data_IF_425989938633
#
_entry.id   IF_425989938633
#
_cell.length_a   1.000
_cell.length_b   1.000
_cell.length_c   1.000
_cell.angle_alpha   90.00
_cell.angle_beta   90.00
_cell.angle_gamma   90.00
#
_symmetry.space_group_name_H-M   'P 1'
#
loop_
_entity.id
_entity.type
_entity.pdbx_description
1 polymer ?
#
# COMPACT_ATOMS: atom_id res chain seq x y z
N UNK A 1 -24.79 19.72 9.47
CA UNK A 1 -23.88 20.15 10.56
C UNK A 1 -24.55 18.82 12.00
N UNK A 2 -25.60 18.13 11.66
CA UNK A 2 -26.01 17.02 12.76
C UNK A 2 -24.46 15.72 11.85
N UNK A 3 -24.41 15.43 10.89
CA UNK A 3 -23.65 14.26 10.54
C UNK A 3 -22.15 14.63 10.92
N UNK A 4 -21.96 15.60 11.03
CA UNK A 4 -20.50 16.47 11.51
C UNK A 4 -20.75 15.92 12.88
N UNK A 5 -21.35 16.51 14.03
CA UNK A 5 -21.14 16.54 15.28
C UNK A 5 -21.50 14.87 15.60
N UNK A 6 -22.06 13.95 14.70
CA UNK A 6 -21.89 12.33 14.54
C UNK A 6 -20.60 11.68 14.61
N UNK A 7 -19.60 11.91 13.36
CA UNK A 7 -18.58 11.86 13.29
C UNK A 7 -17.52 11.89 14.47
N UNK A 8 -17.22 13.57 14.82
CA UNK A 8 -16.84 13.64 16.05
C UNK A 8 -17.20 12.93 17.46
N UNK A 9 -18.63 13.12 17.53
CA UNK A 9 -19.09 12.04 18.85
C UNK A 9 -18.40 10.88 18.23
N UNK A 10 -18.82 9.83 17.28
CA UNK A 10 -18.25 8.57 17.09
C UNK A 10 -16.50 8.30 17.33
N UNK A 11 -15.76 9.42 17.01
CA UNK A 11 -14.14 8.96 17.14
C UNK A 11 -13.86 9.33 18.79
N UNK A 12 -14.91 10.27 19.33
CA UNK A 12 -14.27 10.31 20.72
C UNK A 12 -15.15 9.66 21.56
N UNK A 13 -16.54 8.94 21.88
CA UNK A 13 -16.95 8.61 22.50
C UNK A 13 -17.23 7.06 22.59
N UNK A 14 -17.43 6.27 21.42
CA UNK A 14 -17.29 5.30 20.82
C UNK A 14 -16.14 4.48 21.24
N UNK A 15 -16.66 2.92 22.06
CA UNK A 15 -15.29 2.38 22.48
C UNK A 15 -14.50 1.98 21.19
N UNK A 16 -12.92 1.59 21.96
CA UNK A 16 -12.04 1.88 20.71
C UNK A 16 -11.90 1.01 19.87
N UNK A 17 -12.15 -0.41 20.19
CA UNK A 17 -12.26 -1.82 19.66
C UNK A 17 -13.64 -1.68 18.62
N UNK A 18 -14.27 -1.05 19.00
CA UNK A 18 -16.08 -1.39 17.79
C UNK A 18 -15.31 -0.02 16.73
N UNK A 19 -14.53 1.08 17.38
CA UNK A 19 -14.61 2.25 15.98
C UNK A 19 -13.07 1.13 15.52
N UNK A 20 -12.24 0.43 15.86
CA UNK A 20 -11.17 0.16 15.05
C UNK A 20 -12.07 -1.21 14.05
N UNK A 21 -12.61 -1.91 14.40
CA UNK A 21 -13.60 -2.77 13.63
C UNK A 21 -14.15 -1.93 12.65
N UNK A 22 -14.85 -1.15 12.97
CA UNK A 22 -15.75 -0.05 12.08
C UNK A 22 -15.04 0.29 10.29
N UNK A 23 -13.69 0.99 11.39
CA UNK A 23 -13.01 1.38 9.93
C UNK A 23 -11.92 0.28 9.41
N UNK A 24 -11.67 -0.91 10.02
CA UNK A 24 -10.77 -1.76 9.43
C UNK A 24 -11.14 -2.85 8.65
N UNK A 25 -12.20 -3.24 8.80
CA UNK A 25 -13.40 -4.43 7.99
C UNK A 25 -13.26 -3.65 6.49
N UNK A 26 -13.86 -2.66 7.00
CA UNK A 26 -14.33 -2.04 5.47
C UNK A 26 -12.90 -2.07 4.46
N UNK A 27 -11.69 -1.73 5.11
CA UNK A 27 -10.46 -1.57 4.82
C UNK A 27 -9.88 -2.56 4.18
N UNK A 28 -9.83 -3.33 5.01
CA UNK A 28 -9.26 -5.05 5.29
C UNK A 28 -9.90 -6.13 3.76
N UNK A 29 -11.37 -5.58 3.53
CA UNK A 29 -12.55 -6.31 2.53
C UNK A 29 -11.76 -5.27 1.06
N UNK A 30 -11.63 -3.92 1.14
CA UNK A 30 -11.46 -3.51 -0.22
C UNK A 30 -10.04 -3.54 -0.10
N UNK A 31 -8.63 -3.86 0.63
CA UNK A 31 -7.66 -4.40 0.03
C UNK A 31 -7.23 -5.35 -0.36
N UNK A 32 -8.31 -6.35 0.32
CA UNK A 32 -8.88 -8.34 -0.29
C UNK A 32 -9.23 -8.30 -1.93
N UNK A 33 -9.67 -7.05 -1.88
CA UNK A 33 -10.63 -7.29 -3.45
C UNK A 33 -9.76 -6.71 -4.54
N UNK A 34 -9.43 -5.34 -4.21
CA UNK A 34 -8.16 -5.09 -5.00
C UNK A 34 -6.76 -5.99 -5.57
N UNK A 35 -6.46 -7.02 -4.13
CA UNK A 35 -5.44 -8.02 -4.24
C UNK A 35 -6.23 -9.02 -5.36
N UNK A 36 -7.28 -9.61 -5.31
CA UNK A 36 -8.23 -10.74 -6.07
C UNK A 36 -8.28 -10.19 -7.67
N UNK A 37 -8.09 -9.34 -7.44
CA UNK A 37 -9.00 -8.49 -9.52
C UNK A 37 -7.90 -8.39 -9.38
N UNK A 38 -6.66 -8.36 -8.97
CA UNK A 38 -5.26 -7.80 -9.69
C UNK A 38 -4.82 -9.19 -10.39
N UNK A 39 -5.05 -10.20 -9.50
CA UNK A 39 -4.42 -11.72 -10.19
C UNK A 39 -5.67 -11.90 -11.06
N UNK A 40 -7.12 -11.23 -11.26
CA UNK A 40 -8.21 -12.04 -12.04
C UNK A 40 -7.83 -11.40 -13.45
N UNK A 41 -7.14 -10.39 -13.36
CA UNK A 41 -6.90 -9.37 -14.40
C UNK A 41 -5.88 -10.27 -15.21
N UNK A 42 -4.79 -10.50 -14.64
CA UNK A 42 -3.68 -11.31 -15.64
C UNK A 42 -3.80 -12.51 -16.04
N UNK A 43 -5.48 -13.20 -15.52
CA UNK A 43 -5.82 -14.36 -16.15
C UNK A 43 -6.20 -13.90 -17.40
N UNK A 44 -7.29 -12.96 -17.25
CA UNK A 44 -7.91 -12.77 -18.85
C UNK A 44 -6.80 -12.29 -19.64
N UNK A 45 -5.99 -11.62 -19.90
CA UNK A 45 -5.07 -11.28 -20.22
C UNK A 45 -4.25 -12.54 -20.86
N UNK A 46 -3.64 -13.04 -20.31
CA UNK A 46 -2.93 -14.47 -20.30
C UNK A 46 -4.34 -15.46 -21.23
N UNK A 47 -5.52 -15.65 -20.92
CA UNK A 47 -6.32 -15.94 -22.06
C UNK A 47 -6.35 -15.55 -23.04
N UNK A 48 -6.71 -14.61 -22.97
CA UNK A 48 -7.14 -14.00 -23.94
C UNK A 48 -6.50 -13.18 -25.35
N UNK A 49 -5.05 -12.97 -25.10
CA UNK A 49 -4.09 -12.07 -25.87
C UNK A 49 -2.77 -13.37 -25.94
N UNK A 50 -2.48 -13.60 -24.83
CA UNK A 50 -1.24 -14.89 -25.33
C UNK A 50 -0.07 -14.54 -24.38
N UNK A 51 0.99 -15.20 -24.27
CA UNK A 51 2.37 -15.18 -23.61
C UNK A 51 3.20 -14.22 -23.86
N UNK A 52 2.94 -13.68 -24.95
CA UNK A 52 3.66 -12.29 -25.27
C UNK A 52 3.24 -11.09 -24.63
N UNK A 53 2.12 -11.13 -24.54
CA UNK A 53 1.05 -9.62 -23.92
C UNK A 53 1.34 -9.55 -22.60
N UNK A 54 1.34 -10.55 -21.91
CA UNK A 54 1.68 -11.23 -20.57
C UNK A 54 3.26 -10.56 -20.51
N UNK A 55 4.29 -10.98 -20.94
CA UNK A 55 5.41 -10.37 -20.76
C UNK A 55 5.51 -9.23 -21.37
N UNK A 56 5.00 -8.39 -22.36
CA UNK A 56 4.65 -7.09 -22.52
C UNK A 56 4.35 -6.26 -21.46
N UNK A 57 3.33 -7.20 -20.67
CA UNK A 57 2.29 -6.36 -19.36
C UNK A 57 3.77 -6.06 -18.12
N UNK A 58 4.53 -7.37 -18.04
CA UNK A 58 5.08 -7.24 -17.07
C UNK A 58 6.01 -6.10 -16.77
N UNK A 59 7.24 -5.27 -18.14
CA UNK A 59 7.49 -4.45 -18.54
C UNK A 59 6.64 -3.11 -17.95
N UNK A 60 5.32 -2.91 -18.03
CA UNK A 60 4.91 -1.81 -17.31
C UNK A 60 4.43 -1.74 -16.29
N UNK A 61 4.79 -3.02 -15.61
CA UNK A 61 4.69 -2.86 -14.00
C UNK A 61 5.18 -1.70 -13.38
N UNK A 62 6.64 -1.64 -13.20
CA UNK A 62 6.66 -0.71 -13.08
C UNK A 62 6.68 1.05 -12.93
N UNK A 63 6.20 0.84 -13.86
CA UNK A 63 5.32 2.15 -14.35
C UNK A 63 4.69 2.50 -13.56
N UNK A 64 3.30 1.61 -14.07
CA UNK A 64 2.26 1.44 -12.84
C UNK A 64 2.09 1.52 -11.41
N UNK A 65 3.08 0.66 -11.08
CA UNK A 65 3.24 1.11 -9.60
C UNK A 65 3.85 2.33 -8.97
N UNK A 66 4.34 3.22 -9.54
CA UNK A 66 5.09 4.22 -9.72
C UNK A 66 3.75 5.36 -9.74
N UNK A 67 3.06 5.23 -10.56
CA UNK A 67 1.86 5.82 -10.50
C UNK A 67 1.05 5.97 -9.02
N UNK A 68 1.03 4.47 -8.78
CA UNK A 68 0.28 3.79 -7.94
C UNK A 68 1.12 4.26 -6.48
N UNK A 69 2.36 4.35 -6.20
CA UNK A 69 3.23 4.61 -5.40
C UNK A 69 2.97 6.66 -5.34
N UNK A 70 2.70 7.24 -5.92
CA UNK A 70 2.87 8.50 -5.95
C UNK A 70 1.08 8.85 -5.43
N UNK A 71 0.29 8.46 -5.89
CA UNK A 71 -1.20 8.57 -5.09
C UNK A 71 -1.49 8.04 -4.12
N UNK A 72 -0.31 7.18 -3.40
CA UNK A 72 -0.76 6.55 -1.87
C UNK A 72 0.52 7.46 -1.10
N UNK A 73 1.66 8.30 -1.90
CA UNK A 73 2.28 9.59 -1.27
C UNK A 73 1.44 10.76 -0.75
N UNK A 74 0.56 11.20 -1.53
CA UNK A 74 -0.62 12.18 -1.53
C UNK A 74 -2.09 11.23 -0.34
N UNK A 75 -2.17 10.32 -0.79
CA UNK A 75 -3.30 9.67 -0.12
C UNK A 75 -2.62 9.65 1.52
N UNK A 76 -1.84 9.10 1.78
CA UNK A 76 -1.72 8.54 2.72
C UNK A 76 -0.99 10.10 3.73
N UNK A 77 -0.45 11.30 3.05
CA UNK A 77 0.39 12.08 4.00
C UNK A 77 -1.24 13.27 3.95
N UNK A 78 -1.54 13.30 3.12
CA UNK A 78 -2.81 14.26 3.38
C UNK A 78 -3.96 13.56 4.46
N UNK A 79 -4.13 12.31 4.42
CA UNK A 79 -5.28 11.58 5.50
C UNK A 79 -4.84 11.44 6.77
N UNK A 80 -3.45 11.71 6.83
CA UNK A 80 -2.84 11.66 8.51
C UNK A 80 -2.66 12.83 8.44
N UNK A 81 -2.81 14.50 8.03
CA UNK A 81 -2.92 15.29 8.32
C UNK A 81 -4.46 15.72 8.88
N UNK A 82 -5.29 15.19 7.77
CA UNK A 82 -6.41 15.78 7.82
C UNK A 82 -7.27 15.28 9.14
N UNK A 83 -6.79 14.07 9.37
CA UNK A 83 -7.23 13.34 10.62
C UNK A 83 -6.81 13.77 12.20
N UNK A 84 -5.63 14.57 12.10
CA UNK A 84 -4.67 15.27 12.95
C UNK A 84 -5.46 16.15 13.32
N UNK A 85 -5.73 17.46 12.26
CA UNK A 85 -6.55 18.72 12.37
C UNK A 85 -7.70 18.88 12.48
N UNK A 86 -8.47 17.52 11.98
CA UNK A 86 -9.90 17.13 12.59
C UNK A 86 -10.31 16.86 13.95
N UNK A 87 -9.10 16.49 14.16
CA UNK A 87 -8.98 16.34 16.08
C UNK A 87 -8.89 17.43 16.44
N UNK A 88 -7.96 18.37 16.11
CA UNK A 88 -7.96 19.92 16.10
C UNK A 88 -8.96 20.74 16.16
N UNK A 89 -9.88 20.38 15.95
CA UNK A 89 -11.66 21.07 15.46
C UNK A 89 -11.24 21.96 14.68
N UNK A 90 -9.72 21.82 13.61
CA UNK A 90 -9.64 23.00 12.46
C UNK A 90 -10.50 22.37 11.20
N UNK A 91 -11.63 22.46 10.93
CA UNK A 91 -12.12 21.92 9.23
C UNK A 91 -11.74 23.23 8.41
N UNK A 92 -11.23 24.39 8.57
CA UNK A 92 -10.98 25.00 7.35
C UNK A 92 -9.66 24.46 6.89
N UNK A 93 -8.70 23.87 7.93
CA UNK A 93 -7.56 23.75 7.50
C UNK A 93 -7.53 22.33 6.92
N UNK A 94 -8.55 21.25 7.43
CA UNK A 94 -8.72 20.47 6.80
C UNK A 94 -8.84 20.31 5.44
N UNK A 95 -10.23 21.18 5.17
CA UNK A 95 -10.52 21.77 3.64
C UNK A 95 -9.43 22.18 2.95
N UNK A 96 -8.11 22.78 3.31
CA UNK A 96 -7.67 23.50 2.55
C UNK A 96 -6.21 22.63 2.24
N UNK A 97 -5.99 21.14 3.11
CA UNK A 97 -5.28 20.05 2.89
C UNK A 97 -6.22 19.59 1.94
N UNK A 98 -7.21 19.28 1.72
CA UNK A 98 -7.71 18.47 0.71
C UNK A 98 -8.17 19.11 -0.44
N UNK A 99 -8.05 20.55 -0.43
CA UNK A 99 -7.80 21.56 -1.90
C UNK A 99 -6.64 21.20 -2.70
N UNK A 100 -5.25 21.59 -2.04
CA UNK A 100 -3.89 21.62 -2.29
C UNK A 100 -3.44 20.07 -2.89
N UNK A 101 -4.09 18.94 -1.83
CA UNK A 101 -3.68 17.69 -2.74
C UNK A 101 -4.35 17.25 -3.88
N UNK A 102 -5.45 17.98 -4.05
CA UNK A 102 -5.74 17.88 -5.50
C UNK A 102 -5.06 18.25 -6.42
N UNK A 103 -4.76 19.72 -5.99
CA UNK A 103 -3.78 20.23 -6.92
C UNK A 103 -2.52 19.38 -7.04
N UNK A 104 -1.96 18.96 -6.11
CA UNK A 104 -0.34 18.13 -6.05
C UNK A 104 -0.90 17.07 -6.25
N UNK A 105 -1.83 16.04 -6.53
CA UNK A 105 -1.92 15.15 -7.35
C UNK A 105 -2.07 15.34 -8.88
N UNK A 106 -2.78 16.44 -9.10
CA UNK A 106 -2.43 16.78 -11.00
C UNK A 106 -1.59 16.86 -11.37
N UNK A 107 -0.69 17.64 -10.18
CA UNK A 107 0.80 18.08 -10.57
C UNK A 107 1.47 17.20 -10.96
N UNK A 108 1.55 16.47 -9.99
CA UNK A 108 2.84 15.08 -10.14
C UNK A 108 1.76 14.18 -11.52
N UNK A 109 0.18 13.41 -11.46
CA UNK A 109 0.21 13.05 -12.85
C UNK A 109 0.36 14.10 -14.01
N UNK A 110 0.59 14.83 -13.96
CA UNK A 110 0.94 15.63 -15.81
C UNK A 110 2.23 15.05 -15.52
N UNK A 111 3.14 15.97 -14.51
CA UNK A 111 4.67 15.11 -14.45
C UNK A 111 5.05 13.94 -14.82
N UNK A 112 4.59 12.79 -14.36
CA UNK A 112 5.08 11.78 -14.77
C UNK A 112 3.82 11.29 -16.32
N UNK A 113 2.89 12.06 -16.11
CA UNK A 113 2.64 11.42 -18.01
C UNK A 113 3.44 12.09 -18.77
N UNK A 114 3.59 13.02 -18.49
CA UNK A 114 4.67 13.70 -19.73
C UNK A 114 6.08 13.21 -19.52
N UNK A 115 6.50 12.57 -18.52
CA UNK A 115 7.69 11.86 -18.49
C UNK A 115 7.59 10.47 -19.48
N UNK A 116 6.79 10.07 -19.16
CA UNK A 116 6.27 8.41 -19.52
C UNK A 116 5.69 8.33 -21.04
N UNK A 117 5.09 9.46 -21.41
CA UNK A 117 5.12 9.70 -22.76
C UNK A 117 6.21 10.17 -23.88
N UNK A 118 6.96 11.20 -23.17
CA UNK A 118 8.79 11.10 -24.30
C UNK A 118 9.38 10.52 -23.86
N UNK A 119 9.80 9.62 -22.91
CA UNK A 119 10.54 8.63 -22.53
C UNK A 119 10.43 7.22 -22.75
N UNK A 120 8.94 6.61 -23.32
CA UNK A 120 8.36 5.37 -23.27
C UNK A 120 9.21 4.33 -23.79
N UNK A 121 9.46 4.27 -24.86
CA UNK A 121 10.51 3.46 -25.60
C UNK A 121 11.88 3.31 -24.82
N UNK A 122 12.41 4.20 -24.86
CA UNK A 122 13.82 4.12 -23.79
C UNK A 122 13.51 3.58 -22.28
N UNK A 123 12.31 3.61 -21.66
CA UNK A 123 12.17 3.15 -20.43
C UNK A 123 11.65 1.38 -20.72
N UNK A 124 11.42 1.07 -21.69
CA UNK A 124 10.88 -0.14 -22.04
C UNK A 124 11.91 -0.82 -22.19
N UNK A 125 13.03 -0.13 -23.15
CA UNK A 125 14.20 -1.18 -23.24
C UNK A 125 14.65 -1.31 -22.17
N UNK A 126 14.86 -0.05 -21.22
CA UNK A 126 16.00 -0.40 -19.95
C UNK A 126 15.56 -1.06 -19.56
N UNK A 127 13.91 -1.65 -19.10
CA UNK A 127 12.85 -2.51 -18.34
C UNK A 127 13.58 -3.89 -19.12
N UNK A 128 14.65 -4.12 -20.26
CA UNK A 128 14.91 -5.69 -20.72
C UNK A 128 13.74 -5.97 -21.89
N UNK A 129 12.98 -4.95 -22.90
CA UNK A 129 11.70 -5.03 -23.36
C UNK A 129 12.50 -5.31 -24.69
N UNK A 130 12.00 -6.89 -25.51
CA UNK A 130 12.48 -7.49 -26.88
C UNK A 130 11.60 -6.64 -28.14
N UNK A 131 12.26 -6.95 -28.57
CA UNK A 131 11.43 -6.29 -29.69
C UNK A 131 9.85 -7.16 -30.56
N UNK A 132 9.74 -8.38 -29.60
CA UNK A 132 9.00 -8.89 -29.51
C UNK A 132 7.85 -8.71 -28.47
N UNK A 133 8.21 -8.05 -27.40
CA UNK A 133 7.20 -7.59 -25.98
C UNK A 133 6.88 -6.18 -26.15
N UNK A 134 7.58 -5.45 -26.69
CA UNK A 134 7.93 -3.69 -26.64
C UNK A 134 6.68 -3.22 -27.67
N UNK A 135 5.64 -3.80 -28.29
CA UNK A 135 4.71 -3.88 -29.12
C UNK A 135 3.23 -3.65 -28.05
N UNK A 136 3.62 -4.73 -27.33
CA UNK A 136 2.32 -5.13 -26.33
C UNK A 136 2.59 -4.10 -25.51
N UNK A 137 3.62 -4.08 -24.76
CA UNK A 137 3.55 -2.90 -23.97
C UNK A 137 3.72 -1.59 -24.24
N UNK A 138 3.91 -1.12 -25.36
CA UNK A 138 3.31 0.57 -25.79
C UNK A 138 2.23 0.38 -25.54
N UNK A 139 1.64 -0.62 -26.87
CA UNK A 139 0.20 -0.23 -27.05
C UNK A 139 -0.40 -0.42 -25.36
N UNK A 140 -0.35 -1.16 -24.36
CA UNK A 140 -0.71 -1.26 -23.16
C UNK A 140 -0.80 0.11 -22.39
N UNK A 141 0.07 0.88 -22.59
CA UNK A 141 1.15 1.77 -21.85
C UNK A 141 -0.11 3.17 -22.63
N UNK A 142 -0.16 2.94 -23.80
CA UNK A 142 -0.58 4.44 -24.76
C UNK A 142 -2.48 4.63 -24.21
N UNK A 143 -2.65 3.53 -23.78
CA UNK A 143 -4.51 2.99 -23.48
C UNK A 143 -4.65 3.20 -22.00
N UNK A 144 -3.95 2.78 -21.24
CA UNK A 144 -3.87 3.05 -19.74
C UNK A 144 -3.14 4.28 -18.95
N UNK A 145 -2.36 5.27 -19.95
CA UNK A 145 -2.04 6.47 -19.59
C UNK A 145 -3.40 7.36 -18.92
N UNK A 146 -4.51 7.76 -19.57
CA UNK A 146 -5.67 8.48 -19.33
C UNK A 146 -6.36 7.77 -17.72
N UNK A 147 -6.09 6.39 -18.03
CA UNK A 147 -6.75 6.06 -15.97
C UNK A 147 -5.21 5.83 -15.34
N UNK A 148 -4.20 6.15 -15.43
CA UNK A 148 -3.27 6.11 -14.40
C UNK A 148 -3.52 7.30 -13.59
N UNK A 149 -4.00 8.88 -14.32
CA UNK A 149 -4.35 9.95 -13.65
C UNK A 149 -5.40 8.92 -12.42
N UNK A 150 -6.63 8.61 -12.86
CA UNK A 150 -8.22 8.50 -12.47
C UNK A 150 -7.40 7.52 -11.24
N UNK A 151 -6.08 6.34 -11.46
CA UNK A 151 -5.66 5.80 -10.48
C UNK A 151 -4.89 6.35 -9.03
N UNK A 152 -4.54 7.33 -9.50
CA UNK A 152 -3.85 8.65 -8.91
C UNK A 152 -4.64 8.99 -7.84
N UNK A 153 -6.07 9.67 -8.47
CA UNK A 153 -7.01 10.27 -7.44
C UNK A 153 -7.96 9.30 -6.64
N UNK A 154 -8.05 8.19 -7.66
CA UNK A 154 -8.49 7.30 -6.43
C UNK A 154 -7.86 6.92 -5.46
N UNK A 155 -6.78 6.53 -5.73
CA UNK A 155 -5.66 6.20 -3.99
C UNK A 155 -5.87 7.32 -2.90
N UNK A 156 -5.52 8.43 -3.60
CA UNK A 156 -5.15 9.63 -2.68
C UNK A 156 -6.43 9.71 -2.12
N UNK A 157 -7.57 10.00 -2.69
CA UNK A 157 -8.74 10.58 -2.21
C UNK A 157 -9.86 9.69 -1.60
N UNK A 158 -9.39 8.15 -1.77
CA UNK A 158 -10.25 7.05 -1.18
C UNK A 158 -9.68 7.28 0.37
N UNK A 159 -8.31 6.64 0.37
CA UNK A 159 -7.55 7.73 2.17
C UNK A 159 -8.06 8.81 2.80
N UNK A 160 -8.35 9.98 1.93
CA UNK A 160 -8.61 11.12 2.60
C UNK A 160 -9.77 10.82 2.99
N UNK A 161 -11.06 10.25 2.36
CA UNK A 161 -12.70 9.81 2.78
C UNK A 161 -13.01 9.19 3.93
N UNK A 162 -11.71 7.67 4.03
CA UNK A 162 -11.75 7.22 5.06
C UNK A 162 -11.32 8.18 6.31
N UNK A 163 -9.76 9.06 6.14
CA UNK A 163 -9.55 9.91 7.17
C UNK A 163 -10.63 10.87 7.63
N UNK A 164 -11.93 10.99 6.77
CA UNK A 164 -12.73 11.78 6.87
C UNK A 164 -14.15 11.64 7.29
N UNK A 165 -13.87 9.98 8.38
CA UNK A 165 -15.08 9.37 8.92
C UNK A 165 -16.16 8.63 8.12
N UNK A 166 -15.44 8.06 6.54
CA UNK A 166 -16.24 7.55 5.40
C UNK A 166 -16.02 6.28 5.06
N UNK A 167 -15.43 5.26 5.87
CA UNK A 167 -14.41 4.25 5.60
C UNK A 167 -15.14 3.20 4.75
N UNK A 168 -16.82 3.19 5.15
CA UNK A 168 -17.98 2.17 4.48
C UNK A 168 -17.55 2.79 2.47
N UNK A 169 -17.42 4.04 3.07
CA UNK A 169 -17.66 4.57 1.29
C UNK A 169 -16.36 4.24 0.23
N UNK A 170 -15.25 4.13 1.31
CA UNK A 170 -14.19 4.27 1.13
C UNK A 170 -13.67 2.53 0.23
N UNK A 171 -14.51 1.61 1.15
CA UNK A 171 -14.71 0.47 0.57
C UNK A 171 -15.53 0.34 -0.82
N UNK A 172 -16.87 0.73 -0.93
CA UNK A 172 -17.50 0.72 -2.17
C UNK A 172 -16.76 1.20 -3.17
N UNK A 173 -15.53 2.54 -3.12
CA UNK A 173 -14.93 3.02 -4.18
C UNK A 173 -14.37 2.21 -4.86
N UNK A 174 -13.61 1.30 -4.05
CA UNK A 174 -12.78 -0.10 -4.01
C UNK A 174 -13.34 -0.89 -4.68
N UNK A 175 -14.49 -1.35 -4.38
CA UNK A 175 -15.49 -2.36 -4.82
C UNK A 175 -16.18 -2.07 -6.46
N UNK A 176 -16.39 -0.74 -6.16
CA UNK A 176 -16.76 -0.51 -7.65
C UNK A 176 -15.84 -0.55 -8.69
N UNK A 177 -14.48 -0.05 -8.80
CA UNK A 177 -13.42 -0.65 -9.41
C UNK A 177 -12.99 -2.09 -10.17
N UNK A 178 -13.31 -2.39 -8.86
CA UNK A 178 -12.53 -3.94 -8.99
C UNK A 178 -13.55 -4.53 -9.75
N UNK A 179 -15.06 -4.93 -9.29
CA UNK A 179 -16.33 -5.44 -10.08
C UNK A 179 -16.43 -4.38 -11.20
N UNK A 180 -16.16 -3.63 -11.46
CA UNK A 180 -16.81 -2.53 -12.90
C UNK A 180 -15.28 -3.19 -13.61
N UNK A 181 -14.22 -3.27 -13.49
CA UNK A 181 -13.29 -4.24 -14.67
C UNK A 181 -13.39 -5.34 -14.74
N UNK A 182 -14.15 -6.52 -13.73
CA UNK A 182 -13.90 -7.63 -13.75
C UNK A 182 -15.12 -7.59 -14.61
N UNK A 183 -16.56 -7.13 -14.89
CA UNK A 183 -17.00 -7.34 -16.16
C UNK A 183 -16.94 -6.61 -17.71
N UNK A 184 -15.99 -5.65 -17.19
CA UNK A 184 -15.86 -5.04 -18.68
C UNK A 184 -14.15 -5.52 -19.09
N UNK A 185 -13.51 -5.73 -18.79
CA UNK A 185 -12.07 -7.16 -19.54
C UNK A 185 -12.84 -8.13 -20.13
N UNK A 186 -13.52 -9.32 -19.26
CA UNK A 186 -13.99 -10.05 -20.27
C UNK A 186 -14.88 -9.79 -21.79
N UNK A 187 -15.51 -8.69 -21.83
CA UNK A 187 -15.75 -7.84 -22.86
C UNK A 187 -15.30 -7.21 -23.72
N UNK A 188 -14.79 -6.57 -23.02
CA UNK A 188 -13.33 -6.16 -24.41
C UNK A 188 -12.03 -6.74 -24.37
N UNK A 189 -11.56 -8.08 -23.96
CA UNK A 189 -11.07 -8.66 -24.04
C UNK A 189 -11.45 -10.04 -25.36
N UNK A 190 -13.04 -10.56 -24.86
CA UNK A 190 -13.29 -11.54 -25.57
C UNK A 190 -14.35 -11.65 -26.41
N UNK A 191 -15.38 -10.58 -26.11
CA UNK A 191 -16.38 -10.18 -27.22
C UNK A 191 -15.68 -9.53 -28.17
N UNK A 192 -15.32 -8.14 -27.83
CA UNK A 192 -14.65 -7.20 -28.99
C UNK A 192 -13.52 -7.80 -29.35
N UNK A 193 -12.72 -8.57 -28.43
CA UNK A 193 -11.52 -8.82 -29.13
C UNK A 193 -10.48 -7.84 -29.61
N UNK A 194 -10.51 -6.97 -28.68
CA UNK A 194 -9.06 -5.80 -28.51
C UNK A 194 -7.75 -6.19 -27.27
N UNK A 195 -7.75 -7.71 -27.37
CA UNK A 195 -6.62 -7.69 -26.64
C UNK A 195 -6.13 -7.11 -25.46
N UNK A 196 -5.27 -6.91 -26.07
CA UNK A 196 -4.14 -5.77 -24.47
C UNK A 196 -4.62 -4.52 -24.40
N UNK A 197 -5.40 -3.98 -25.39
CA UNK A 197 -6.36 -2.59 -25.86
C UNK A 197 -6.67 -2.68 -24.69
N UNK A 198 -8.17 -3.37 -24.70
CA UNK A 198 -9.54 -3.90 -24.42
C UNK A 198 -9.09 -4.09 -22.80
N UNK A 199 -7.74 -4.86 -22.12
CA UNK A 199 -7.52 -4.55 -20.89
C UNK A 199 -7.42 -3.53 -20.46
N UNK A 200 -6.97 -2.35 -21.21
CA UNK A 200 -6.13 -1.19 -20.58
C UNK A 200 -7.62 -0.22 -20.87
N UNK A 201 -8.34 -0.53 -21.57
CA UNK A 201 -9.80 0.33 -21.84
C UNK A 201 -10.60 0.16 -20.79
N UNK A 202 -10.62 -1.21 -20.25
CA UNK A 202 -11.46 -1.38 -19.38
C UNK A 202 -11.37 -1.28 -17.96
N UNK A 203 -9.67 -1.40 -17.66
CA UNK A 203 -9.31 -0.85 -16.42
C UNK A 203 -9.02 0.76 -16.27
N UNK A 204 -9.31 1.49 -17.27
CA UNK A 204 -9.23 3.03 -17.73
C UNK A 204 -10.70 3.69 -16.78
N UNK A 205 -11.81 2.76 -17.46
CA UNK A 205 -13.25 2.81 -17.28
C UNK A 205 -13.61 2.65 -15.85
N UNK A 206 -12.87 1.77 -15.63
CA UNK A 206 -12.98 0.87 -14.07
C UNK A 206 -12.48 1.85 -12.81
N UNK A 207 -11.59 2.20 -13.38
CA UNK A 207 -10.66 3.71 -12.66
C UNK A 207 -11.93 4.96 -12.67
N UNK A 208 -12.00 5.66 -13.69
CA UNK A 208 -12.56 6.32 -13.95
C UNK A 208 -14.32 6.31 -13.16
N UNK A 209 -14.75 5.35 -13.17
CA UNK A 209 -15.90 5.10 -12.44
C UNK A 209 -15.59 5.28 -10.79
N UNK A 210 -14.39 4.59 -10.06
CA UNK A 210 -14.40 4.98 -8.88
C UNK A 210 -13.16 6.30 -8.53
N UNK A 211 -12.68 6.84 -9.83
CA UNK A 211 -12.57 8.14 -9.15
C UNK A 211 -13.53 9.34 -9.60
N UNK A 212 -14.50 9.11 -9.87
CA UNK A 212 -15.47 9.80 -10.25
C UNK A 212 -16.53 9.83 -8.87
N UNK A 213 -16.86 8.63 -8.71
CA UNK A 213 -17.51 8.12 -7.14
C UNK A 213 -16.89 8.91 -6.24
N UNK A 214 -15.31 8.77 -5.92
CA UNK A 214 -14.85 9.26 -4.51
C UNK A 214 -14.71 10.89 -5.02
N UNK A 215 -14.86 11.72 -5.73
CA UNK A 215 -14.41 12.77 -6.30
C UNK A 215 -16.36 13.81 -6.03
N UNK A 216 -17.25 12.84 -6.28
CA UNK A 216 -18.20 13.24 -6.25
C UNK A 216 -18.72 13.72 -5.06
N UNK A 217 -17.74 12.40 -3.64
CA UNK A 217 -17.83 12.80 -2.55
C UNK A 217 -17.87 14.35 -2.05
N UNK A 218 -16.59 14.39 -2.60
CA UNK A 218 -16.12 15.51 -2.06
C UNK A 218 -16.92 17.25 -2.12
N UNK A 219 -17.15 17.03 -3.55
CA UNK A 219 -18.22 18.13 -3.66
C UNK A 219 -19.57 17.95 -3.20
N UNK A 220 -19.82 16.90 -2.69
CA UNK A 220 -21.02 17.19 -1.66
C UNK A 220 -21.25 17.40 -0.87
N UNK A 221 -22.68 18.79 -0.68
CA UNK A 221 -22.49 19.75 0.75
C UNK A 221 -22.55 18.35 1.66
N UNK A 222 -23.04 17.67 1.73
CA UNK A 222 -23.61 17.03 3.49
C UNK A 222 -22.35 16.19 3.74
N UNK A 223 -20.90 16.33 2.67
CA UNK A 223 -19.69 15.72 3.13
C UNK A 223 -19.36 16.30 3.90
N UNK A 224 -18.47 15.69 5.21
CA UNK A 224 -17.81 16.68 6.43
C UNK A 224 -16.52 17.30 5.95
N UNK A 225 -15.60 16.91 4.75
CA UNK A 225 -15.25 17.98 3.76
C UNK A 225 -15.47 17.60 2.54
N UNK A 226 -15.22 19.33 1.91
CA UNK A 226 -15.76 19.31 0.78
C UNK A 226 -14.63 20.62 0.14
N UNK A 227 -14.98 20.25 -1.54
CA UNK A 227 -14.02 21.48 -2.14
C UNK A 227 -14.79 22.61 -2.38
N UNK A 228 -13.58 23.69 -1.80
CA UNK A 228 -14.28 25.30 -1.83
C UNK A 228 -13.51 25.95 -2.43
N UNK A 229 -13.62 26.88 -3.78
CA UNK A 229 -13.04 27.51 -4.46
C UNK A 229 -11.69 28.05 -4.04
N UNK A 230 -12.31 28.86 -2.94
CA UNK A 230 -11.34 29.70 -2.06
C UNK A 230 -9.97 28.90 -1.69
N UNK A 231 -9.64 27.43 -1.45
CA UNK A 231 -8.42 26.98 -0.51
C UNK A 231 -8.41 26.13 -1.76
N UNK A 232 -7.83 26.66 -3.03
CA UNK A 232 -7.36 26.20 -4.26
C UNK A 232 -5.92 27.03 -3.88
N UNK A 233 -5.89 27.72 -3.49
CA UNK A 233 -4.08 28.66 -2.78
C UNK A 233 -3.30 27.71 -2.75
N UNK A 234 -2.51 27.53 -3.34
CA UNK A 234 -1.15 26.82 -2.68
C UNK A 234 -0.75 27.05 -1.76
N UNK A 235 -0.35 26.37 -0.74
CA UNK A 235 0.27 26.91 0.66
C UNK A 235 1.39 25.67 0.67
N UNK A 236 2.73 26.05 0.57
CA UNK A 236 3.74 25.19 0.69
C UNK A 236 4.16 24.88 1.59
N UNK A 237 3.57 25.03 3.39
CA UNK A 237 3.51 24.55 4.39
C UNK A 237 2.18 23.41 4.36
N UNK A 238 1.76 23.39 3.67
CA UNK A 238 0.70 22.38 3.58
C UNK A 238 1.40 21.07 2.45
N UNK A 239 1.54 21.53 1.42
CA UNK A 239 2.62 20.62 0.60
C UNK A 239 3.62 19.62 1.10
N UNK A 240 4.33 21.06 1.62
CA UNK A 240 5.60 20.21 1.95
C UNK A 240 5.26 18.68 3.27
N UNK A 241 4.31 18.88 4.27
CA UNK A 241 3.87 18.50 5.32
C UNK A 241 3.16 16.94 4.71
N UNK A 242 2.45 17.23 3.59
CA UNK A 242 1.83 15.31 2.31
C UNK A 242 2.90 15.06 2.32
N UNK A 243 3.89 16.14 1.84
CA UNK A 243 4.77 15.11 1.04
C UNK A 243 5.57 14.24 1.93
N UNK A 244 6.18 14.88 2.65
CA UNK A 244 6.93 14.20 3.90
C UNK A 244 6.43 13.19 4.48
N UNK A 245 5.23 13.87 4.75
CA UNK A 245 4.29 12.30 5.37
C UNK A 245 4.32 10.83 4.44
N UNK A 246 3.85 11.51 3.07
CA UNK A 246 3.94 10.61 2.24
C UNK A 246 4.68 9.96 1.69
N UNK A 247 6.22 10.45 1.74
CA UNK A 247 7.17 9.96 1.61
C UNK A 247 8.24 8.70 2.09
N UNK A 248 7.48 8.21 3.48
CA UNK A 248 7.74 7.06 3.76
C UNK A 248 7.17 5.89 3.07
N UNK A 249 6.17 5.57 2.85
CA UNK A 249 5.29 4.62 1.79
C UNK A 249 5.75 4.74 0.42
N UNK A 250 5.69 6.26 0.00
CA UNK A 250 6.50 6.19 -1.66
C UNK A 250 8.03 5.54 -1.39
N UNK A 251 9.00 5.53 -0.62
CA UNK A 251 10.06 5.23 -0.78
C UNK A 251 10.03 3.53 -0.58
N UNK A 252 8.96 3.32 0.62
CA UNK A 252 9.02 1.84 0.62
C UNK A 252 8.58 0.81 -0.77
N UNK A 253 7.53 1.39 -1.87
CA UNK A 253 6.87 0.78 -2.58
C UNK A 253 8.26 0.85 -3.47
N UNK A 254 9.47 1.89 -3.77
CA UNK A 254 10.11 2.00 -4.65
C UNK A 254 11.36 0.99 -4.31
N UNK A 255 11.52 0.93 -2.97
CA UNK A 255 12.58 0.41 -2.16
C UNK A 255 12.35 -1.33 -2.48
N UNK A 256 11.03 -1.82 -2.72
CA UNK A 256 10.69 -3.45 -2.81
C UNK A 256 10.57 -3.36 -4.25
N UNK A 257 10.43 -2.33 -5.26
CA UNK A 257 10.72 -2.86 -6.76
C UNK A 257 12.32 -3.36 -6.66
N UNK A 258 13.09 -1.94 -6.22
CA UNK A 258 14.90 -2.72 -6.48
C UNK A 258 14.91 -3.75 -5.35
N UNK A 259 14.78 -4.29 -4.50
CA UNK A 259 14.77 -5.45 -3.65
C UNK A 259 14.24 -6.48 -4.24
N UNK A 260 13.23 -7.01 -5.30
CA UNK A 260 12.51 -7.89 -5.66
C UNK A 260 13.65 -8.21 -7.19
N UNK A 261 13.79 -7.34 -7.76
CA UNK A 261 15.59 -7.21 -8.57
C UNK A 261 16.22 -8.04 -8.10
N UNK A 262 17.33 -7.74 -6.82
CA UNK A 262 18.65 -8.10 -6.24
C UNK A 262 18.29 -9.31 -5.87
N UNK A 263 16.62 -9.80 -5.18
CA UNK A 263 16.30 -11.04 -5.12
C UNK A 263 16.64 -11.86 -6.22
N UNK A 264 15.50 -11.60 -7.31
CA UNK A 264 15.60 -12.60 -8.09
C UNK A 264 17.45 -13.04 -8.90
N UNK A 265 17.68 -11.95 -9.00
CA UNK A 265 19.15 -11.76 -9.59
C UNK A 265 20.05 -13.35 -8.50
N UNK A 266 19.77 -12.77 -7.44
CA UNK A 266 20.91 -13.57 -6.56
C UNK A 266 19.97 -15.05 -6.34
N UNK A 267 18.60 -15.08 -6.47
CA UNK A 267 17.72 -16.51 -6.42
C UNK A 267 18.39 -17.06 -7.85
N UNK A 268 18.45 -16.82 -8.84
CA UNK A 268 18.81 -17.11 -9.97
C UNK A 268 20.11 -17.79 -9.93
N UNK A 269 21.35 -17.21 -9.78
CA UNK A 269 22.67 -17.09 -9.13
C UNK A 269 22.97 -18.46 -8.60
N UNK A 270 22.06 -18.34 -7.43
CA UNK A 270 22.59 -19.47 -6.18
C UNK A 270 21.47 -20.42 -6.74
N UNK A 271 20.49 -20.30 -7.03
CA UNK A 271 19.56 -21.89 -6.78
C UNK A 271 18.80 -21.87 -7.65
N UNK A 272 18.66 -21.34 -9.08
CA UNK A 272 18.23 -21.68 -10.25
C UNK A 272 16.64 -21.09 -10.48
N UNK A 273 16.05 -21.19 -11.57
CA UNK A 273 14.85 -21.50 -11.51
C UNK A 273 13.82 -21.85 -10.67
N UNK A 274 13.85 -22.98 -9.96
CA UNK A 274 13.50 -23.30 -8.41
C UNK A 274 13.33 -22.60 -7.65
N UNK A 275 14.29 -21.88 -7.42
CA UNK A 275 14.61 -21.19 -6.16
C UNK A 275 13.72 -19.62 -6.73
N UNK A 276 13.56 -19.33 -7.51
CA UNK A 276 12.68 -18.17 -8.04
C UNK A 276 11.05 -18.38 -8.10
N UNK A 277 10.74 -19.64 -8.70
CA UNK A 277 9.13 -20.13 -8.15
C UNK A 277 9.16 -20.51 -6.83
N UNK A 278 10.21 -21.07 -5.77
CA UNK A 278 9.58 -20.65 -4.53
C UNK A 278 9.10 -20.01 -3.68
N UNK A 279 10.62 -18.81 -3.57
CA UNK A 279 10.44 -17.53 -3.24
C UNK A 279 8.93 -16.45 -3.94
N UNK A 280 8.47 -17.00 -5.43
CA UNK A 280 7.33 -16.61 -5.76
C UNK A 280 6.09 -16.89 -4.75
N UNK A 281 6.20 -18.32 -4.43
CA UNK A 281 4.99 -19.26 -3.61
C UNK A 281 4.99 -18.56 -2.40
N UNK A 282 5.58 -18.71 -1.70
CA UNK A 282 6.27 -17.68 -0.31
C UNK A 282 5.78 -16.33 -0.09
N UNK A 283 6.42 -15.50 -1.02
CA UNK A 283 5.96 -14.36 -1.01
C UNK A 283 4.14 -13.97 -1.45
N UNK A 284 3.78 -14.74 -2.14
CA UNK A 284 2.24 -14.64 -2.22
C UNK A 284 1.74 -14.86 -1.17
N UNK A 285 2.07 -15.55 -0.37
CA UNK A 285 1.28 -16.35 0.93
C UNK A 285 1.80 -15.30 1.98
N UNK A 286 2.91 -14.73 2.04
CA UNK A 286 3.43 -13.44 2.76
C UNK A 286 2.47 -12.04 2.69
N UNK A 287 2.69 -12.16 1.04
CA UNK A 287 1.51 -10.43 0.56
C UNK A 287 0.53 -10.95 1.12
N UNK A 288 -0.63 -11.91 1.41
CA UNK A 288 -1.89 -12.12 1.29
C UNK A 288 -1.98 -11.92 3.10
N UNK A 289 -1.11 -12.04 4.39
CA UNK A 289 -0.81 -11.83 5.60
C UNK A 289 -1.01 -9.89 5.74
N UNK A 290 0.07 -9.98 4.72
CA UNK A 290 0.53 -8.31 4.68
C UNK A 290 -0.57 -7.42 4.43
N UNK A 291 -1.37 -8.49 3.51
CA UNK A 291 -2.73 -6.80 3.02
C UNK A 291 -3.53 -7.16 4.09
N UNK A 292 -3.44 -8.38 5.13
CA UNK A 292 -4.54 -7.68 6.28
C UNK A 292 -4.08 -6.78 7.38
N UNK A 293 -2.53 -7.07 7.36
CA UNK A 293 -2.30 -5.86 8.64
C UNK A 293 -2.59 -4.56 8.34
N UNK A 294 -2.05 -4.52 6.76
CA UNK A 294 -2.15 -2.95 5.37
C UNK A 294 -3.97 -2.39 5.77
N UNK A 295 -4.51 -3.20 5.82
CA UNK A 295 -5.64 -3.42 5.92
C UNK A 295 -6.44 -2.40 7.44
N UNK A 296 -5.78 -3.06 8.62
CA UNK A 296 -6.06 -2.68 9.91
C UNK A 296 -5.27 -1.50 9.93
N UNK A 297 -4.02 -1.21 9.33
CA UNK A 297 -3.37 0.24 9.70
C UNK A 297 -4.17 1.09 8.66
N UNK A 298 -4.49 0.99 7.72
CA UNK A 298 -5.32 2.32 7.42
C UNK A 298 -6.72 2.29 7.93
N UNK A 299 -7.34 1.26 8.89
CA UNK A 299 -8.13 1.57 9.71
C UNK A 299 -8.14 2.42 10.95
N UNK A 300 -6.73 1.85 11.59
CA UNK A 300 -5.65 2.83 12.82
C UNK A 300 -5.53 3.85 12.67
N UNK A 301 -4.84 4.74 11.30
CA UNK A 301 -4.48 6.08 11.37
C UNK A 301 -5.69 6.57 11.12
N UNK A 302 -6.83 7.03 10.94
CA UNK A 302 -7.92 8.13 11.04
C UNK A 302 -8.07 8.03 12.55
N UNK A 303 -8.22 7.01 13.32
CA UNK A 303 -8.43 7.15 14.92
C UNK A 303 -7.26 7.80 15.53
N UNK A 304 -6.15 6.97 15.50
CA UNK A 304 -4.99 7.20 16.30
C UNK A 304 -4.72 9.14 15.87
N UNK A 305 -4.65 9.29 14.32
CA UNK A 305 -4.37 10.86 13.46
C UNK A 305 -5.35 11.36 14.72
N UNK A 306 -6.76 11.54 14.52
CA UNK A 306 -7.36 12.33 15.56
C UNK A 306 -7.55 12.27 17.03
N UNK A 307 -7.15 11.36 17.95
CA UNK A 307 -6.98 11.31 18.67
C UNK A 307 -6.09 12.30 19.50
N UNK A 308 -4.99 11.80 18.52
CA UNK A 308 -3.60 12.83 18.56
C UNK A 308 -3.98 13.89 18.63
N UNK A 309 -5.02 14.42 17.27
CA UNK A 309 -5.20 15.76 17.30
C UNK A 309 -5.64 16.33 18.40
N UNK A 310 -6.53 15.46 19.36
CA UNK A 310 -7.91 16.01 20.07
C UNK A 310 -7.26 15.98 21.77
N UNK A 311 -5.94 15.35 21.32
CA UNK A 311 -5.06 15.64 22.97
C UNK A 311 -5.28 14.22 24.06
N UNK A 312 -6.32 12.95 22.89
CA UNK A 312 -6.42 12.39 23.07
C UNK A 312 -5.75 10.96 23.52
N UNK A 313 -4.66 11.09 24.46
CA UNK A 313 -3.33 10.52 24.12
C UNK A 313 -3.71 9.01 24.45
N UNK A 314 -4.94 8.46 25.62
CA UNK A 314 -4.95 7.19 26.22
C UNK A 314 -5.40 6.30 25.08
N UNK A 315 -6.55 7.03 24.55
CA UNK A 315 -7.98 6.42 23.07
C UNK A 315 -6.55 6.46 22.24
N UNK A 316 -5.79 7.06 21.74
CA UNK A 316 -4.66 6.92 20.46
C UNK A 316 -3.72 5.48 20.93
N UNK A 317 -3.21 5.44 22.00
CA UNK A 317 -2.58 4.16 22.59
C UNK A 317 -3.19 2.90 22.55
N UNK A 318 -4.27 2.76 23.25
CA UNK A 318 -5.32 2.24 22.73
C UNK A 318 -5.59 1.42 21.66
N UNK A 319 -5.80 2.38 21.19
CA UNK A 319 -5.96 2.27 19.34
C UNK A 319 -5.11 1.51 18.94
N UNK A 320 -3.49 2.22 18.65
CA UNK A 320 -2.19 1.32 18.17
C UNK A 320 -1.92 -0.02 19.51
N UNK A 321 -2.29 -0.04 20.55
CA UNK A 321 -2.04 -1.49 21.23
C UNK A 321 -3.15 -2.11 20.59
N UNK A 322 -4.46 -2.49 20.33
CA UNK A 322 -5.47 -3.63 19.95
C UNK A 322 -4.66 -3.61 18.86
N UNK A 323 -4.66 -2.63 17.78
CA UNK A 323 -4.13 -2.98 16.22
C UNK A 323 -2.86 -3.76 16.31
N UNK A 324 -1.75 -3.58 16.89
CA UNK A 324 -1.21 -4.20 17.03
C UNK A 324 -0.97 -5.69 17.44
N UNK A 325 -1.41 -5.89 18.44
CA UNK A 325 -1.82 -7.38 19.45
C UNK A 325 -2.86 -8.11 17.39
N UNK A 326 -3.25 -7.41 17.10
CA UNK A 326 -4.71 -8.11 16.24
C UNK A 326 -3.50 -8.18 15.15
N UNK A 327 -2.38 -7.32 14.84
CA UNK A 327 -1.90 -7.36 13.35
C UNK A 327 -0.62 -8.88 13.85
N UNK A 328 -0.24 -8.89 15.09
CA UNK A 328 0.77 -9.61 15.58
C UNK A 328 -0.18 -10.98 15.82
N UNK A 329 -1.14 -11.27 15.99
CA UNK A 329 -2.24 -12.41 16.20
C UNK A 329 -1.77 -12.99 14.37
N UNK A 330 -2.57 -11.85 13.68
CA UNK A 330 -2.71 -12.72 12.28
C UNK A 330 -0.81 -12.69 11.35
N UNK A 331 -0.18 -12.62 12.06
CA UNK A 331 1.07 -12.50 11.97
C UNK A 331 1.64 -13.96 12.76
N UNK A 332 1.13 -14.13 13.49
CA UNK A 332 1.55 -15.47 14.27
C UNK A 332 0.62 -16.89 13.60
N UNK A 333 -1.23 -16.75 13.17
CA UNK A 333 -1.48 -17.37 12.42
C UNK A 333 -0.76 -17.91 10.83
N UNK A 334 0.09 -16.92 10.50
CA UNK A 334 0.42 -16.83 9.18
C UNK A 334 1.76 -17.79 9.60
N UNK A 335 2.65 -17.56 10.46
CA UNK A 335 3.61 -18.54 10.71
C UNK A 335 3.67 -19.82 11.26
N UNK A 336 2.36 -20.40 12.11
CA UNK A 336 1.73 -21.51 12.69
C UNK A 336 1.36 -22.15 11.00
N UNK A 337 0.66 -21.56 10.11
CA UNK A 337 0.29 -22.10 8.62
C UNK A 337 1.67 -22.25 7.87
N UNK A 338 2.49 -21.15 7.71
CA UNK A 338 4.04 -21.62 7.01
C UNK A 338 4.81 -22.45 7.49
N UNK A 339 4.84 -22.66 8.86
CA UNK A 339 5.96 -23.94 9.85
C UNK A 339 5.37 -24.90 9.70
N UNK A 340 4.13 -25.15 10.40
CA UNK A 340 3.69 -26.55 10.42
C UNK A 340 2.71 -27.52 8.93
N UNK A 341 2.28 -26.30 8.23
CA UNK A 341 1.53 -27.21 7.19
C UNK A 341 2.07 -26.66 5.80
N UNK A 342 3.59 -26.31 5.44
CA UNK A 342 4.18 -25.75 4.30
C UNK A 342 3.64 -26.11 2.97
N UNK A 343 3.83 -27.65 3.45
CA UNK A 343 3.39 -28.69 2.20
C UNK A 343 1.99 -28.65 1.85
N UNK A 344 1.03 -27.94 2.42
CA UNK A 344 -0.16 -27.96 1.99
C UNK A 344 -0.38 -26.68 0.93
N UNK A 345 0.54 -25.97 1.68
CA UNK A 345 0.17 -24.74 1.57
C UNK A 345 1.00 -24.26 0.19
N UNK A 346 1.93 -24.90 -0.21
CA UNK A 346 3.03 -25.37 -1.75
C UNK A 346 2.15 -25.47 -3.02
N UNK A 347 1.56 -27.17 -2.18
CA UNK A 347 1.02 -27.68 -3.09
C UNK A 347 -0.21 -27.29 -3.94
N UNK A 348 -0.78 -26.45 -3.38
CA UNK A 348 -1.91 -25.39 -3.63
C UNK A 348 -1.44 -24.62 -5.18
N UNK A 349 -0.21 -24.11 -5.54
CA UNK A 349 0.68 -23.34 -6.33
C UNK A 349 1.06 -24.53 -6.99
N UNK A 350 1.94 -25.62 -7.09
CA UNK A 350 2.48 -26.58 -7.95
C UNK A 350 2.31 -27.92 -7.13
N UNK A 351 2.92 -28.91 -8.28
CA UNK A 351 2.83 -30.21 -8.42
C UNK A 351 3.84 -30.53 -8.18
N UNK A 352 4.87 -30.13 -8.62
CA UNK A 352 6.18 -30.25 -8.93
C UNK A 352 7.13 -30.35 -7.26
N UNK A 353 7.67 -31.67 -7.13
CA UNK A 353 8.45 -32.48 -5.98
C UNK A 353 9.52 -31.47 -5.49
N UNK A 354 9.99 -30.80 -6.79
CA UNK A 354 11.36 -30.31 -6.47
C UNK A 354 11.72 -29.24 -6.03
N UNK A 355 10.61 -28.66 -6.68
CA UNK A 355 9.83 -26.82 -6.61
C UNK A 355 9.37 -27.05 -4.98
N UNK A 356 8.40 -28.10 -4.93
CA UNK A 356 7.69 -28.07 -3.26
C UNK A 356 9.03 -28.05 -2.09
N UNK A 357 9.72 -29.02 -2.46
CA UNK A 357 10.90 -29.27 -1.24
C UNK A 357 12.02 -27.66 -0.85
N UNK A 358 12.31 -27.36 -2.03
CA UNK A 358 12.59 -26.25 -2.27
C UNK A 358 12.24 -24.94 -0.99
N UNK A 359 10.91 -24.81 -2.00
CA UNK A 359 9.84 -24.01 -1.30
C UNK A 359 9.45 -23.89 0.27
N UNK A 360 9.54 -25.40 1.13
CA UNK A 360 9.33 -25.67 2.15
C UNK A 360 10.34 -24.89 2.86
N UNK A 361 11.64 -25.75 2.33
CA UNK A 361 12.71 -25.44 3.38
C UNK A 361 13.21 -23.65 3.46
N UNK A 362 12.89 -22.53 2.20
CA UNK A 362 12.69 -21.23 2.46
C UNK A 362 11.72 -20.47 3.04
N UNK A 363 10.32 -20.99 2.67
CA UNK A 363 9.33 -21.05 3.56
C UNK A 363 9.77 -20.70 4.99
N UNK A 364 10.01 -22.24 5.54
CA UNK A 364 10.46 -21.72 7.14
C UNK A 364 11.29 -20.44 7.51
N UNK A 365 12.08 -20.67 7.04
CA UNK A 365 13.53 -19.94 7.34
C UNK A 365 13.10 -18.28 7.05
N UNK A 366 12.33 -17.92 6.00
CA UNK A 366 11.70 -16.65 5.81
C UNK A 366 10.86 -16.13 6.68
N UNK A 367 9.65 -17.16 7.03
CA UNK A 367 8.58 -16.92 7.84
C UNK A 367 9.04 -16.78 9.23
N UNK A 368 9.77 -17.49 9.93
CA UNK A 368 10.52 -17.73 11.02
C UNK A 368 10.53 -16.65 11.70
N UNK A 369 10.36 -15.63 11.96
CA UNK A 369 10.52 -14.12 12.62
C UNK A 369 9.13 -13.42 12.31
N UNK A 370 8.22 -13.67 11.70
CA UNK A 370 7.19 -13.54 10.64
C UNK A 370 6.25 -12.53 11.81
N UNK A 371 5.85 -13.35 12.81
CA UNK A 371 4.84 -12.68 14.42
C UNK A 371 5.33 -11.34 14.60
N UNK A 372 6.66 -11.27 14.36
CA UNK A 372 7.22 -9.56 15.14
C UNK A 372 7.19 -8.84 13.82
N UNK A 373 6.74 -9.06 12.42
CA UNK A 373 6.62 -8.46 11.66
C UNK A 373 5.51 -7.41 11.58
N UNK A 374 4.31 -8.04 12.10
CA UNK A 374 3.23 -7.14 12.18
C UNK A 374 3.66 -6.37 13.05
N UNK A 375 3.72 -6.32 14.16
CA UNK A 375 4.16 -5.18 15.08
C UNK A 375 5.01 -3.63 14.76
N UNK A 376 6.03 -4.78 13.60
CA UNK A 376 6.65 -3.45 13.02
C UNK A 376 6.30 -2.57 12.10
N UNK A 377 5.39 -2.98 11.37
CA UNK A 377 4.29 -2.56 10.33
C UNK A 377 3.17 -1.93 10.91
N UNK A 378 2.62 -2.03 12.16
CA UNK A 378 1.74 -0.87 13.08
C UNK A 378 2.38 0.03 13.27
N UNK A 379 3.87 -0.59 13.83
CA UNK A 379 4.58 0.93 14.78
C UNK A 379 5.12 1.86 13.78
N UNK A 380 5.34 1.82 12.44
CA UNK A 380 5.89 2.75 11.88
C UNK A 380 4.77 3.05 11.31
N UNK A 381 3.17 2.67 10.89
CA UNK A 381 2.04 3.56 10.41
C UNK A 381 1.74 4.32 11.64
N UNK A 382 2.22 4.12 13.03
CA UNK A 382 1.57 4.84 13.92
C UNK A 382 2.47 5.94 13.87
N UNK A 383 3.57 6.00 13.51
CA UNK A 383 4.44 7.26 13.55
C UNK A 383 4.17 8.28 12.07
N UNK A 384 3.70 7.52 10.96
CA UNK A 384 3.25 8.60 10.00
C UNK A 384 1.26 8.83 10.33
N UNK A 385 0.80 7.85 11.21
CA UNK A 385 -0.42 9.08 11.80
C UNK A 385 -0.24 10.15 12.62
N UNK A 386 1.09 10.35 13.29
CA UNK A 386 1.01 11.13 14.36
C UNK A 386 1.79 11.94 13.16
N UNK A 387 2.18 11.88 12.23
CA UNK A 387 2.83 12.93 11.23
C UNK A 387 4.20 13.07 11.85
N UNK A 388 4.58 12.47 12.35
CA UNK A 388 6.04 12.06 12.26
C UNK A 388 7.05 11.69 11.19
N UNK A 389 6.94 12.27 9.60
CA UNK A 389 7.49 11.95 9.16
C UNK A 389 9.15 11.68 8.72
N UNK A 390 9.88 11.84 9.27
CA UNK A 390 11.21 11.33 9.77
C UNK A 390 11.31 10.50 10.51
N UNK A 391 11.01 10.01 11.67
CA UNK A 391 10.50 8.51 12.29
C UNK A 391 9.96 7.49 11.39
N UNK A 392 8.84 7.85 10.79
CA UNK A 392 8.28 6.84 9.76
C UNK A 392 9.28 6.54 8.32
N UNK A 393 9.85 6.99 7.81
CA UNK A 393 11.07 7.09 6.65
C UNK A 393 11.86 6.27 7.58
N UNK A 394 12.48 6.86 8.80
CA UNK A 394 13.60 6.34 9.16
C UNK A 394 13.45 4.26 9.32
N UNK A 395 12.38 4.25 9.87
CA UNK A 395 11.95 2.94 10.31
C UNK A 395 11.56 2.28 9.46
N UNK A 396 11.20 2.37 8.06
CA UNK A 396 10.65 2.21 6.55
C UNK A 396 12.01 1.87 6.03
N UNK A 397 12.50 2.45 5.92
CA UNK A 397 14.26 2.05 5.13
C UNK A 397 15.24 1.66 5.81
N UNK A 398 15.10 1.27 7.17
CA UNK A 398 16.18 0.94 8.18
C UNK A 398 15.72 -0.77 7.85
N UNK A 399 14.49 -1.51 7.44
CA UNK A 399 14.12 -2.93 7.25
C UNK A 399 14.72 -2.92 5.58
N UNK A 400 14.01 -2.33 4.88
CA UNK A 400 14.70 -2.83 3.41
C UNK A 400 15.48 -2.14 2.75
N UNK A 401 16.32 -0.85 2.95
CA UNK A 401 17.47 -0.35 2.46
C UNK A 401 18.20 -0.91 3.59
N UNK A 402 18.62 -0.35 4.33
CA UNK A 402 19.71 -0.49 5.57
C UNK A 402 20.05 -1.46 6.14
N UNK A 403 19.40 -2.67 6.17
CA UNK A 403 19.85 -3.66 5.97
C UNK A 403 19.50 -4.74 5.41
N UNK A 404 17.90 -4.68 4.88
CA UNK A 404 17.62 -5.84 3.98
C UNK A 404 19.02 -6.17 3.19
N UNK A 405 18.96 -4.86 2.01
CA UNK A 405 20.26 -4.70 0.81
C UNK A 405 21.54 -5.19 1.06
N UNK A 406 21.61 -4.86 1.98
CA UNK A 406 23.36 -4.94 2.76
C UNK A 406 23.20 -7.02 2.78
N UNK A 407 22.18 -7.42 3.12
CA UNK A 407 22.27 -8.64 3.69
C UNK A 407 22.20 -9.76 2.17
N UNK A 408 21.15 -8.84 1.58
CA UNK A 408 21.33 -9.47 0.24
C UNK A 408 22.38 -9.71 -0.66
N UNK A 409 23.59 -8.88 -0.53
CA UNK A 409 24.71 -8.58 -1.11
C UNK A 409 25.64 -9.63 -0.75
N UNK A 410 26.08 -9.63 0.92
CA UNK A 410 26.51 -10.23 1.51
C UNK A 410 26.19 -12.02 2.09
N UNK A 411 24.94 -12.12 2.92
CA UNK A 411 24.99 -13.53 3.24
C UNK A 411 25.23 -14.14 1.91
N UNK A 412 24.63 -14.46 0.89
CA UNK A 412 24.55 -15.14 -0.38
C UNK A 412 25.88 -15.66 -0.93
N UNK A 413 27.19 -14.57 -0.81
CA UNK A 413 28.42 -14.99 -0.78
C UNK A 413 28.91 -16.04 0.34
N UNK A 414 28.30 -16.24 1.43
CA UNK A 414 29.03 -16.75 2.55
C UNK A 414 27.84 -18.11 2.53
N UNK A 415 26.67 -18.27 2.54
CA UNK A 415 24.77 -19.22 2.66
C UNK A 415 24.59 -19.59 1.65
N UNK A 416 25.29 -19.17 0.49
CA UNK A 416 24.94 -19.46 -0.88
C UNK A 416 23.12 -18.81 -0.58
N UNK A 417 22.57 -20.31 -1.89
CA UNK A 417 20.91 -20.16 -1.40
C UNK A 417 20.29 -19.57 0.01
N UNK A 418 21.01 -20.10 0.83
CA UNK A 418 20.40 -20.19 2.69
C UNK A 418 21.05 -18.87 2.73
N UNK A 419 21.27 -17.64 2.38
CA UNK A 419 21.95 -16.70 2.50
C UNK A 419 20.77 -15.43 1.83
N UNK A 420 20.17 -15.72 1.05
CA UNK A 420 19.11 -15.10 0.77
C UNK A 420 17.72 -15.11 1.96
N UNK A 421 17.59 -16.71 1.94
CA UNK A 421 16.85 -16.84 3.26
C UNK A 421 16.67 -16.37 4.40
N UNK A 422 17.92 -16.18 4.62
CA UNK A 422 18.39 -15.84 5.88
C UNK A 422 18.02 -13.95 6.39
N UNK A 423 18.67 -13.49 5.20
CA UNK A 423 19.22 -11.96 4.98
C UNK A 423 17.69 -11.45 5.70
N UNK A 424 16.01 -11.73 5.27
CA UNK A 424 15.18 -11.35 5.37
C UNK A 424 14.78 -11.21 7.07
N UNK A 425 14.41 -12.32 7.37
CA UNK A 425 14.32 -12.76 9.10
C UNK A 425 15.33 -11.46 9.82
N UNK A 426 16.80 -11.97 9.40
CA UNK A 426 17.54 -11.06 10.33
C UNK A 426 17.12 -9.89 9.92
N UNK A 427 16.80 -8.89 8.91
CA UNK A 427 16.72 -7.65 8.45
C UNK A 427 15.43 -7.28 9.72
N UNK A 428 14.58 -8.46 9.57
CA UNK A 428 13.19 -7.48 10.52
C UNK A 428 13.66 -7.78 11.79
N UNK A 429 14.32 -8.67 12.57
CA UNK A 429 14.61 -8.60 13.99
C UNK A 429 15.50 -7.37 13.81
N UNK A 430 16.54 -7.08 13.07
CA UNK A 430 17.08 -6.00 13.63
C UNK A 430 16.14 -4.46 13.67
N UNK A 431 15.62 -4.90 11.94
CA UNK A 431 14.22 -3.52 12.25
C UNK A 431 12.82 -3.08 13.61
N UNK A 432 13.02 -4.48 14.23
CA UNK A 432 12.41 -4.44 14.64
C UNK A 432 12.92 -4.20 16.11
N UNK A 433 14.07 -3.98 16.43
CA UNK A 433 14.75 -3.88 17.51
C UNK A 433 15.08 -2.68 17.99
N UNK A 434 14.63 -2.22 16.75
CA UNK A 434 15.23 -0.29 16.33
C UNK A 434 13.77 0.05 16.83
N UNK A 435 12.69 -0.49 15.99
CA UNK A 435 11.26 -0.18 16.16
C UNK A 435 11.06 0.06 17.61
N UNK A 436 11.54 -0.89 18.33
CA UNK A 436 11.09 -1.24 19.77
C UNK A 436 11.65 0.04 21.05
N UNK A 437 12.95 0.69 20.51
CA UNK A 437 13.67 1.41 21.17
C UNK A 437 13.22 2.70 20.58
N UNK A 438 13.15 3.20 19.38
CA UNK A 438 12.34 4.35 19.04
C UNK A 438 11.03 4.95 19.38
N UNK A 439 10.24 3.58 19.34
CA UNK A 439 8.94 3.26 20.39
C UNK A 439 8.46 3.86 21.68
N UNK A 440 9.73 3.30 22.51
CA UNK A 440 9.93 3.43 23.89
C UNK A 440 10.30 4.66 24.38
N UNK A 441 11.70 5.49 23.33
CA UNK A 441 11.49 7.28 23.74
C UNK A 441 10.95 7.88 23.12
N UNK A 442 9.99 7.38 22.68
CA UNK A 442 8.96 8.50 21.93
C UNK A 442 7.74 8.26 23.04
N UNK A 443 7.32 7.25 23.77
CA UNK A 443 6.10 6.91 24.78
C UNK A 443 6.52 7.72 25.67
N UNK A 444 8.20 8.03 26.26
CA UNK A 444 8.63 8.65 27.30
C UNK A 444 8.35 10.16 27.02
N UNK A 445 8.30 11.02 25.52
CA UNK A 445 8.60 11.92 25.46
C UNK A 445 6.45 12.61 25.68
N UNK A 446 5.93 11.34 25.16
CA UNK A 446 4.40 11.80 25.04
C UNK A 446 3.77 11.76 26.48
N UNK A 447 3.75 10.71 26.94
CA UNK A 447 3.67 11.02 28.93
C UNK A 447 4.36 11.97 30.02
N UNK A 448 5.28 12.90 29.04
CA UNK A 448 6.14 13.82 29.94
C UNK A 448 5.32 14.87 29.60
N UNK A 449 4.52 15.14 28.33
CA UNK A 449 3.59 15.70 27.56
C UNK A 449 2.39 16.02 28.45
N UNK A 450 1.78 14.77 28.41
CA UNK A 450 0.24 14.83 29.51
C UNK A 450 0.55 14.67 30.93
N UNK A 451 1.71 14.77 31.76
CA UNK A 451 1.92 15.60 33.02
C UNK A 451 2.06 16.76 33.29
N UNK A 452 2.29 17.85 31.87
CA UNK A 452 2.54 19.26 31.99
C UNK A 452 1.19 19.62 31.98
N UNK A 453 0.50 18.97 30.81
CA UNK A 453 -1.37 19.31 30.23
C UNK A 453 -2.34 19.22 31.69
N UNK A 454 -1.57 17.82 32.63
CA UNK A 454 -2.32 18.13 34.01
C UNK A 454 -2.15 18.92 34.98
N UNK A 455 -1.32 19.46 34.88
CA UNK A 455 -0.61 20.72 36.57
C UNK A 455 -1.35 21.80 35.89
#
# INVERSE_FOLDING_TARGET
MENQNNIHRELTSLPVGKLLWKYSVPAIVGTMVMSLYNVIDRIFIGQGVGADAISGLALTFPIMSLAGAIGMLVGLGASARISIVLGQNDKVKAEKILANSLVLSLSFAVCYLTFFSVYMDDILRSFGGSDRTIPYAREFLIYIMPGMLCTNLCYSFNNMMRASGYPGKAMYTMLLGAFSNLILAPIFIFWLDWGIKGAAIATDIAMAISAAFVMIHFFNPKSQLRFHRRYFKLEWGILFNIVSIGLAPFLVNVASSVINAIINTSLYRYGGDEAIGAFGIFNSYATLVVMLIIGLCQGMQPIVGYNYGAGNYTRMKKAFVLTGIVATICCTVGWIGSTFFPYYIIRAFTTDTNLIDVAIHGMRIVMGVFPIVGFQIVTTNLFQSLGMASKSIFLSLTRQVIFLIPLLLIFPRIYALNGIWIAMPVSDTIATAITLLLLWRTDKKLQNKNSVITR
#
